data_IF_915079270136
#
_entry.id   IF_915079270136
#
_cell.length_a   1.000
_cell.length_b   1.000
_cell.length_c   1.000
_cell.angle_alpha   90.00
_cell.angle_beta   90.00
_cell.angle_gamma   90.00
#
_symmetry.space_group_name_H-M   'P 1'
#
loop_
_entity.id
_entity.type
_entity.pdbx_description
1 polymer ?
#
# COMPACT_ATOMS: atom_id res chain seq x y z
N UNK A 1 38.63 4.50 16.44
CA UNK A 1 37.52 3.74 15.98
C UNK A 1 38.41 3.77 14.31
N UNK A 2 38.13 2.56 13.19
CA UNK A 2 38.49 2.42 12.19
C UNK A 2 37.36 3.31 11.33
N UNK A 3 38.36 4.46 10.20
CA UNK A 3 37.48 4.93 9.65
C UNK A 3 37.56 4.50 8.10
N UNK A 4 36.47 4.38 7.20
CA UNK A 4 36.31 3.42 5.94
C UNK A 4 37.07 4.63 4.92
N UNK A 5 38.00 3.98 4.07
CA UNK A 5 38.66 4.74 2.83
C UNK A 5 37.67 5.45 2.62
N UNK A 6 37.77 6.94 1.91
CA UNK A 6 36.42 7.57 1.17
C UNK A 6 35.48 6.94 -0.15
N UNK A 7 36.26 5.88 -0.74
CA UNK A 7 35.65 5.23 -2.05
C UNK A 7 34.63 4.31 -1.30
N UNK A 8 34.80 3.38 -0.05
CA UNK A 8 34.15 2.59 0.23
C UNK A 8 32.97 3.53 1.59
N UNK A 9 32.96 4.56 2.15
CA UNK A 9 32.07 5.03 2.48
C UNK A 9 31.00 5.50 1.22
N UNK A 10 31.60 6.29 -0.31
CA UNK A 10 30.83 6.69 -0.58
C UNK A 10 29.81 5.23 -1.42
N UNK A 11 30.47 4.13 -1.65
CA UNK A 11 29.79 2.80 -1.74
C UNK A 11 28.61 2.53 -0.93
N UNK A 12 28.98 2.69 0.60
CA UNK A 12 28.33 2.35 1.75
C UNK A 12 26.62 3.51 1.68
N UNK A 13 26.86 4.71 1.16
CA UNK A 13 25.86 5.75 1.86
C UNK A 13 25.18 6.17 0.29
N UNK A 14 25.58 6.20 -0.69
CA UNK A 14 25.42 6.76 -1.62
C UNK A 14 24.47 5.72 -2.72
N UNK A 15 23.55 5.76 -3.90
CA UNK A 15 23.55 5.11 -4.98
C UNK A 15 23.42 6.00 -6.02
N UNK A 16 24.90 5.74 -7.08
CA UNK A 16 25.40 6.61 -8.10
C UNK A 16 24.58 6.65 -9.42
N UNK A 17 24.12 7.45 -9.95
CA UNK A 17 23.58 7.41 -11.07
C UNK A 17 24.11 7.66 -12.27
N UNK A 18 24.66 6.75 -12.91
CA UNK A 18 26.02 7.22 -14.28
C UNK A 18 25.30 7.08 -15.23
N UNK A 19 25.13 7.37 -16.62
CA UNK A 19 24.61 7.33 -18.17
C UNK A 19 24.69 6.18 -18.47
N UNK A 20 25.34 5.21 -18.19
CA UNK A 20 24.92 3.77 -18.37
C UNK A 20 24.10 2.69 -17.70
N UNK A 21 24.58 2.76 -16.41
CA UNK A 21 24.10 2.52 -15.26
C UNK A 21 23.70 2.65 -13.96
N UNK A 22 23.02 2.43 -13.07
CA UNK A 22 22.99 2.77 -11.85
C UNK A 22 24.57 1.87 -10.75
N UNK A 23 24.94 2.46 -10.09
CA UNK A 23 26.29 1.37 -9.46
C UNK A 23 26.09 1.87 -8.09
N UNK A 24 27.10 0.95 -7.32
CA UNK A 24 26.38 0.64 -5.67
C UNK A 24 24.85 0.43 -5.52
N UNK A 25 24.24 -0.28 -5.76
CA UNK A 25 22.40 -0.54 -5.69
C UNK A 25 22.36 -1.59 -4.11
N UNK A 26 23.17 -2.33 -4.00
CA UNK A 26 23.47 -3.38 -2.91
C UNK A 26 23.53 -2.65 -1.45
N UNK A 27 22.43 -2.89 -0.41
CA UNK A 27 22.81 -2.94 0.52
C UNK A 27 23.72 -3.60 1.45
N UNK A 28 25.52 -2.88 1.56
CA UNK A 28 25.91 -4.33 2.41
C UNK A 28 25.93 -3.50 3.64
N UNK A 29 25.15 -4.44 4.41
CA UNK A 29 24.98 -3.84 6.05
C UNK A 29 25.49 -5.13 7.07
N UNK A 30 25.59 -6.09 6.75
CA UNK A 30 25.99 -7.39 7.63
C UNK A 30 26.75 -7.16 8.39
N UNK A 31 27.25 -7.74 9.54
CA UNK A 31 27.95 -7.88 10.71
C UNK A 31 29.43 -7.69 9.98
N UNK A 32 29.95 -8.54 9.53
CA UNK A 32 31.05 -8.97 8.66
C UNK A 32 31.54 -7.90 8.12
N UNK A 33 31.31 -7.50 6.92
CA UNK A 33 31.06 -6.49 6.41
C UNK A 33 32.74 -5.65 5.91
N UNK A 34 32.76 -5.37 6.86
CA UNK A 34 33.64 -4.31 7.20
C UNK A 34 34.47 -4.47 8.31
N UNK A 35 34.41 -5.84 8.89
CA UNK A 35 35.36 -6.08 10.27
C UNK A 35 36.31 -6.32 10.14
N UNK A 36 37.69 -6.52 8.88
CA UNK A 36 38.90 -5.96 8.69
C UNK A 36 39.50 -4.57 8.45
N UNK A 37 38.87 -4.25 8.35
CA UNK A 37 38.69 -2.12 8.76
C UNK A 37 38.04 -2.14 10.07
N UNK A 38 38.19 -2.87 11.10
CA UNK A 38 37.57 -2.77 12.81
C UNK A 38 36.24 -2.03 12.34
N UNK A 39 35.58 -1.90 11.64
CA UNK A 39 34.28 -1.43 11.80
C UNK A 39 33.34 -2.42 12.17
N UNK A 40 32.56 -2.34 13.03
CA UNK A 40 31.16 -3.11 13.83
C UNK A 40 29.91 -2.42 13.20
N UNK A 41 29.58 -3.54 12.02
CA UNK A 41 28.21 -3.21 11.75
C UNK A 41 26.74 -4.04 12.17
N UNK A 42 27.14 -4.40 13.66
CA UNK A 42 26.35 -4.92 14.41
C UNK A 42 24.97 -4.11 14.60
N UNK A 43 23.93 -4.67 14.19
CA UNK A 43 22.88 -4.28 14.36
C UNK A 43 22.32 -3.99 15.32
N UNK A 44 22.82 -2.95 16.59
CA UNK A 44 21.59 -2.40 17.87
C UNK A 44 20.29 -1.73 17.63
N UNK A 45 19.67 -2.40 17.95
CA UNK A 45 18.04 -2.00 18.13
C UNK A 45 18.27 -0.48 18.87
N UNK A 46 19.52 -0.22 19.92
CA UNK A 46 19.51 1.04 20.47
C UNK A 46 20.10 1.58 19.46
N UNK A 47 20.90 1.14 18.48
CA UNK A 47 21.36 2.38 16.79
C UNK A 47 20.41 2.52 15.98
N UNK A 48 19.35 1.64 15.62
CA UNK A 48 17.71 2.16 14.86
C UNK A 48 17.15 2.96 15.62
N UNK A 49 16.80 2.90 16.67
CA UNK A 49 15.70 3.45 17.63
C UNK A 49 16.40 4.94 17.67
N UNK A 50 17.55 5.09 17.78
CA UNK A 50 18.00 6.69 18.01
C UNK A 50 18.22 6.88 17.15
N UNK A 51 18.50 7.00 15.73
CA UNK A 51 18.51 7.10 14.39
C UNK A 51 17.33 7.39 13.31
N UNK A 52 16.12 6.23 13.71
CA UNK A 52 15.13 6.63 12.47
C UNK A 52 14.67 7.64 13.19
N UNK A 53 13.71 7.93 11.52
CA UNK A 53 12.86 9.27 11.81
C UNK A 53 12.15 9.11 10.52
N UNK A 54 10.54 9.57 11.17
CA UNK A 54 9.93 10.10 9.87
C UNK A 54 9.30 11.57 9.96
N UNK A 55 9.19 12.00 8.95
CA UNK A 55 9.16 13.41 8.70
C UNK A 55 7.67 13.90 7.58
N UNK A 56 6.53 14.23 8.19
CA UNK A 56 5.44 13.70 7.15
C UNK A 56 5.49 15.60 6.68
N UNK A 57 6.01 15.37 5.64
CA UNK A 57 5.94 16.58 4.17
C UNK A 57 4.47 17.08 3.75
N UNK A 58 3.12 16.08 3.92
CA UNK A 58 1.85 16.66 3.33
C UNK A 58 0.85 15.66 3.75
N UNK A 59 -0.05 16.31 4.64
CA UNK A 59 -1.21 15.90 4.87
C UNK A 59 -2.37 16.42 4.02
N UNK A 60 -3.37 15.63 3.02
CA UNK A 60 -4.05 15.95 2.93
C UNK A 60 -5.51 15.36 3.55
N UNK A 61 -6.74 15.55 2.88
CA UNK A 61 -7.70 13.99 3.21
C UNK A 61 -7.55 13.21 2.61
N UNK A 62 -7.63 12.95 1.49
CA UNK A 62 -7.20 11.68 0.43
C UNK A 62 -5.67 11.31 0.30
N UNK A 63 -4.61 11.93 0.76
CA UNK A 63 -3.31 11.57 0.25
C UNK A 63 -2.45 11.86 1.48
N UNK A 64 -1.38 11.64 1.61
CA UNK A 64 -0.03 11.42 2.31
C UNK A 64 1.51 10.98 1.89
N UNK A 65 2.00 12.40 2.42
CA UNK A 65 3.34 12.01 1.41
C UNK A 65 4.11 12.36 3.12
N UNK A 66 5.33 11.79 3.03
CA UNK A 66 6.19 11.17 4.55
C UNK A 66 7.60 10.59 3.82
N UNK A 67 8.50 11.42 4.59
CA UNK A 67 9.83 10.54 4.76
C UNK A 67 10.49 10.14 5.72
N UNK A 68 11.07 8.76 5.38
CA UNK A 68 11.51 7.63 6.14
C UNK A 68 12.94 7.92 6.28
N UNK A 69 13.73 8.44 7.10
CA UNK A 69 14.62 8.47 7.23
C UNK A 69 15.61 7.43 7.94
N UNK A 70 17.04 6.86 7.62
CA UNK A 70 17.82 5.55 8.19
C UNK A 70 16.67 4.07 8.27
N UNK A 71 15.87 4.33 7.49
CA UNK A 71 15.60 2.31 7.24
C UNK A 71 15.97 1.55 5.81
N UNK A 72 15.54 0.38 6.26
CA UNK A 72 16.22 -0.65 5.14
C UNK A 72 15.45 -0.77 4.03
N UNK A 73 15.70 -0.60 2.46
CA UNK A 73 14.88 -0.88 1.35
C UNK A 73 14.27 -1.40 1.49
N UNK A 74 14.33 -3.01 2.06
CA UNK A 74 13.42 -4.41 2.06
C UNK A 74 12.33 -4.30 3.43
N UNK A 75 12.97 -3.37 4.01
CA UNK A 75 11.43 -2.83 5.42
C UNK A 75 10.43 -1.85 4.76
N UNK A 76 10.81 -0.45 3.78
CA UNK A 76 10.40 0.23 3.28
C UNK A 76 9.40 -0.35 2.39
N UNK A 77 9.90 -1.25 1.69
CA UNK A 77 9.11 -2.30 0.53
C UNK A 77 8.00 -2.74 1.00
N UNK A 78 8.06 -3.53 2.35
CA UNK A 78 7.50 -4.74 2.97
C UNK A 78 6.04 -3.45 2.99
N UNK A 79 6.14 -2.89 3.77
CA UNK A 79 5.51 -1.54 4.13
C UNK A 79 4.74 -1.06 2.72
N UNK A 80 5.36 -1.01 1.75
CA UNK A 80 4.71 -0.64 0.65
C UNK A 80 3.58 -1.80 -0.12
N UNK A 81 4.18 -3.10 0.02
CA UNK A 81 3.29 -4.16 -0.26
C UNK A 81 2.03 -4.65 0.55
N UNK A 82 2.53 -4.01 2.15
CA UNK A 82 1.00 -4.25 3.02
C UNK A 82 0.16 -3.43 2.42
N UNK A 83 0.56 -2.18 2.09
CA UNK A 83 0.06 -1.33 1.96
C UNK A 83 -1.16 -1.62 0.78
N UNK A 84 -0.90 -2.09 -0.22
CA UNK A 84 -1.51 -1.77 -1.58
C UNK A 84 -2.48 -3.35 -1.50
N UNK A 85 -1.86 -4.79 -0.86
CA UNK A 85 -2.29 -6.04 -0.81
C UNK A 85 -3.00 -6.73 0.69
N UNK A 86 -2.16 -6.29 1.71
CA UNK A 86 -3.14 -6.84 2.97
C UNK A 86 -3.99 -5.77 3.83
N UNK A 87 -4.10 -5.06 3.33
CA UNK A 87 -5.11 -4.20 4.02
C UNK A 87 -6.20 -4.37 3.95
N UNK A 88 -7.06 -4.84 4.17
CA UNK A 88 -8.25 -4.80 4.29
C UNK A 88 -9.53 -3.65 3.83
N UNK A 89 -10.41 -4.19 2.85
CA UNK A 89 -11.10 -2.69 2.43
C UNK A 89 -12.42 -3.75 2.38
N UNK A 90 -13.84 -2.51 2.22
CA UNK A 90 -15.18 -3.18 2.32
C UNK A 90 -15.55 -2.97 0.38
N UNK A 91 -15.63 -3.68 -0.32
CA UNK A 91 -15.84 -3.93 -1.75
C UNK A 91 -17.36 -4.43 -2.37
N UNK A 92 -18.04 -4.25 -3.16
CA UNK A 92 -18.98 -4.91 -3.75
C UNK A 92 -18.97 -6.76 -4.29
N UNK A 93 -18.38 -7.64 -3.63
CA UNK A 93 -18.42 -8.70 -4.12
C UNK A 93 -19.78 -9.66 -5.28
N UNK A 94 -21.08 -9.95 -3.98
CA UNK A 94 -21.91 -10.42 -5.04
C UNK A 94 -23.12 -9.21 -5.41
N UNK A 95 -23.32 -8.77 -6.53
CA UNK A 95 -24.67 -8.24 -7.39
C UNK A 95 -25.77 -9.12 -8.11
N UNK A 96 -26.68 -9.07 -7.10
CA UNK A 96 -28.26 -9.95 -7.31
C UNK A 96 -29.16 -9.01 -7.87
N UNK A 97 -29.20 -9.62 -9.56
CA UNK A 97 -29.91 -8.58 -10.57
C UNK A 97 -31.50 -9.31 -10.75
N UNK A 98 -32.35 -8.23 -10.51
CA UNK A 98 -33.93 -8.82 -10.34
C UNK A 98 -34.65 -8.95 -12.06
N UNK A 99 -34.03 -7.76 -12.48
CA UNK A 99 -34.34 -6.93 -13.95
C UNK A 99 -33.56 -6.36 -14.45
N UNK A 100 -33.13 -6.34 -15.34
CA UNK A 100 -32.50 -5.32 -16.23
C UNK A 100 -32.85 -5.51 -17.95
N UNK A 101 -33.25 -4.17 -18.37
CA UNK A 101 -33.43 -3.95 -19.63
C UNK A 101 -32.09 -2.91 -20.48
N UNK A 102 -31.02 -2.89 -19.62
CA UNK A 102 -29.93 -2.37 -20.50
C UNK A 102 -29.19 -3.35 -21.03
N UNK A 103 -28.10 -1.88 -22.37
CA UNK A 103 -27.54 -2.98 -23.19
C UNK A 103 -26.57 -3.35 -22.41
N UNK A 104 -25.70 -3.07 -21.52
CA UNK A 104 -24.57 -3.87 -20.68
C UNK A 104 -24.69 -4.73 -19.98
N UNK A 105 -24.04 -5.58 -20.65
CA UNK A 105 -24.32 -6.92 -19.78
C UNK A 105 -23.88 -7.42 -18.27
N UNK A 106 -24.27 -8.00 -17.93
CA UNK A 106 -24.60 -8.28 -16.39
C UNK A 106 -23.39 -8.36 -15.53
N UNK A 107 -22.40 -9.23 -16.24
CA UNK A 107 -21.22 -9.43 -15.96
C UNK A 107 -20.10 -8.50 -15.86
N UNK A 108 -20.48 -7.10 -16.91
CA UNK A 108 -19.54 -5.65 -17.21
C UNK A 108 -20.03 -5.09 -15.81
N UNK A 109 -21.49 -5.05 -15.63
CA UNK A 109 -22.04 -4.32 -14.89
C UNK A 109 -21.09 -4.51 -13.69
N UNK A 110 -21.51 -5.93 -13.04
CA UNK A 110 -21.48 -6.55 -11.63
C UNK A 110 -19.95 -6.03 -11.54
N UNK A 111 -18.70 -6.55 -12.87
CA UNK A 111 -18.05 -6.05 -12.11
C UNK A 111 -17.07 -4.34 -12.11
N UNK A 112 -17.81 -3.74 -12.76
CA UNK A 112 -17.58 -2.59 -12.66
C UNK A 112 -18.22 -1.57 -10.97
N UNK A 113 -19.19 -2.10 -10.60
CA UNK A 113 -19.72 -2.37 -9.68
C UNK A 113 -18.79 -2.40 -8.30
N UNK A 114 -18.31 -3.34 -8.42
CA UNK A 114 -16.94 -4.06 -7.76
C UNK A 114 -16.11 -3.08 -7.47
N UNK A 115 -15.29 -2.31 -8.34
CA UNK A 115 -14.74 -1.17 -8.31
C UNK A 115 -15.26 -0.55 -7.70
N UNK A 116 -16.56 -0.06 -7.67
CA UNK A 116 -16.50 1.45 -6.74
C UNK A 116 -16.13 1.27 -5.41
N UNK A 117 -15.28 2.45 -5.04
CA UNK A 117 -14.96 2.12 -3.28
C UNK A 117 -15.57 2.76 -2.54
N UNK A 118 -16.10 1.48 -1.39
CA UNK A 118 -17.06 2.06 -0.65
C UNK A 118 -16.68 2.85 0.78
N UNK A 119 -17.57 4.12 0.93
CA UNK A 119 -16.89 4.96 1.99
C UNK A 119 -17.12 4.01 3.66
N UNK A 120 -16.54 2.83 3.72
CA UNK A 120 -17.14 2.67 4.89
C UNK A 120 -15.67 1.79 5.82
N UNK A 121 -15.66 1.76 7.04
CA UNK A 121 -14.84 1.33 7.83
C UNK A 121 -14.60 -0.13 7.82
N UNK A 122 -13.26 -0.56 7.52
CA UNK A 122 -13.83 -2.12 7.61
C UNK A 122 -13.39 -2.73 9.05
N UNK A 123 -13.16 -2.23 9.92
CA UNK A 123 -12.68 -2.93 11.32
C UNK A 123 -13.59 -3.02 11.59
N UNK A 124 -15.26 -2.16 11.00
CA UNK A 124 -16.25 -2.22 12.23
C UNK A 124 -17.15 -3.89 11.58
N UNK A 125 -16.32 -4.43 10.44
CA UNK A 125 -16.92 -5.91 10.50
C UNK A 125 -16.06 -7.04 10.45
N UNK A 126 -16.73 -8.18 10.68
CA UNK A 126 -16.36 -9.30 10.94
C UNK A 126 -16.33 -9.95 9.36
N UNK A 127 -14.77 -10.71 9.16
CA UNK A 127 -15.07 -12.03 7.52
C UNK A 127 -15.94 -12.62 7.97
N UNK A 128 -16.13 -12.91 6.56
CA UNK A 128 -17.44 -13.98 6.15
C UNK A 128 -16.31 -15.32 6.02
N UNK A 129 -17.07 -15.67 7.25
CA UNK A 129 -16.73 -18.19 6.71
C UNK A 129 -17.31 -18.28 5.79
N UNK A 130 -17.36 -19.69 5.01
CA UNK A 130 -17.79 -20.01 3.94
C UNK A 130 -19.28 -20.39 4.61
N UNK A 131 -18.89 -20.96 5.77
CA UNK A 131 -20.31 -21.28 6.74
C UNK A 131 -21.33 -20.51 7.57
N UNK A 132 -20.91 -19.22 7.25
CA UNK A 132 -21.23 -17.97 7.74
C UNK A 132 -22.07 -17.19 6.99
N UNK A 133 -23.57 -17.06 8.28
CA UNK A 133 -25.17 -16.71 6.74
C UNK A 133 -24.38 -14.84 6.88
N UNK A 134 -24.94 -14.02 5.95
CA UNK A 134 -24.56 -12.52 5.62
C UNK A 134 -25.56 -12.19 7.04
N UNK A 135 -24.61 -11.27 7.53
CA UNK A 135 -24.96 -10.61 9.04
C UNK A 135 -24.97 -9.31 8.91
N UNK A 136 -25.69 -8.54 10.14
CA UNK A 136 -25.37 -7.16 10.02
C UNK A 136 -24.11 -6.87 10.43
N UNK A 137 -23.72 -8.04 11.00
CA UNK A 137 -21.72 -7.57 11.24
C UNK A 137 -20.86 -7.92 10.31
N UNK A 138 -20.80 -8.85 9.34
CA UNK A 138 -20.64 -9.12 8.37
C UNK A 138 -20.78 -8.86 6.77
N UNK A 139 -21.71 -8.07 6.70
CA UNK A 139 -22.03 -7.48 5.56
C UNK A 139 -22.90 -6.40 4.78
N UNK A 140 -22.89 -5.54 4.37
CA UNK A 140 -24.06 -4.44 3.98
C UNK A 140 -24.44 -4.58 3.06
N UNK A 141 -25.57 -3.95 2.59
CA UNK A 141 -26.81 -4.52 1.55
C UNK A 141 -26.81 -2.90 0.84
N UNK A 142 -27.12 -2.83 -0.35
CA UNK A 142 -26.86 -1.72 -0.98
C UNK A 142 -28.11 -1.78 -2.05
N UNK A 143 -28.91 -1.21 -2.60
CA UNK A 143 -30.34 -1.42 -3.80
C UNK A 143 -29.67 -0.48 -4.61
N UNK A 144 -29.73 -0.72 -6.02
CA UNK A 144 -29.86 0.02 -6.96
C UNK A 144 -31.36 0.13 -8.08
N UNK A 145 -31.72 0.78 -8.00
CA UNK A 145 -33.64 0.69 -8.70
C UNK A 145 -32.95 2.24 -9.90
N UNK A 146 -33.12 1.96 -10.76
CA UNK A 146 -33.52 3.48 -12.00
C UNK A 146 -33.86 3.09 -13.01
N UNK A 147 -34.95 4.20 -13.36
CA UNK A 147 -35.72 3.87 -14.35
C UNK A 147 -35.73 5.04 -15.15
N UNK A 148 -35.14 5.04 -16.54
CA UNK A 148 -35.19 6.31 -17.42
C UNK A 148 -36.02 6.46 -18.25
N UNK A 149 -36.99 7.28 -17.91
CA UNK A 149 -38.29 8.33 -18.21
C UNK A 149 -37.90 8.91 -19.72
N UNK A 150 -38.68 8.98 -20.53
CA UNK A 150 -38.74 10.07 -21.57
C UNK A 150 -38.82 11.68 -20.80
N UNK A 151 -38.02 12.64 -21.26
CA UNK A 151 -38.37 13.51 -20.36
C UNK A 151 -39.76 14.38 -21.25
N UNK A 152 -40.48 15.24 -20.53
CA UNK A 152 -41.84 15.91 -20.70
C UNK A 152 -41.12 17.31 -21.37
N UNK A 153 -41.52 17.28 -23.24
CA UNK A 153 -40.94 18.44 -23.77
C UNK A 153 -41.79 19.43 -22.99
N UNK A 154 -41.59 20.31 -22.10
CA UNK A 154 -42.30 21.91 -21.66
C UNK A 154 -41.41 22.33 -22.30
N UNK A 155 -41.20 22.72 -23.40
CA UNK A 155 -40.81 24.04 -24.09
C UNK A 155 -41.53 24.29 -25.29
#
# INVERSE_FOLDING_TARGET
>A
MGQLPPHLELQRSRVSCNKDAPIHIESIQYSGAYASMGIDNSSGLDRFSNNFRVEVVRLNEDDMELDMIVIDAAIANSLRRILIAELPTMAIEKVLIAKKTSIIQDEVLAHRLGLVPIRVDPRLFDYLSENDQPNEKNTIVFKLHVQCKRGDKNI
#
